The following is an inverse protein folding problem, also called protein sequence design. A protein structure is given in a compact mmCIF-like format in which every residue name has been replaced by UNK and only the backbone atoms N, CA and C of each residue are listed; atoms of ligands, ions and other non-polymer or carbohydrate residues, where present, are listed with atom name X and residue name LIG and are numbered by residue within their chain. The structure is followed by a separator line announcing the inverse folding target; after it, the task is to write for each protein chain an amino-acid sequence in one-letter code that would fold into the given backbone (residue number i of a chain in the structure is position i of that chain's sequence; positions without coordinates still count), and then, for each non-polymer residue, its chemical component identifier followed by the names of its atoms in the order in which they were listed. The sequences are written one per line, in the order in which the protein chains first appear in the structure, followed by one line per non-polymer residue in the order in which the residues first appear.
data_IF_963871141649
#
_entry.id   IF_963871141649
#
_cell.length_a   1.000
_cell.length_b   1.000
_cell.length_c   1.000
_cell.angle_alpha   90.00
_cell.angle_beta   90.00
_cell.angle_gamma   90.00
#
_symmetry.space_group_name_H-M   'P 1'
#
loop_
_entity.id
_entity.type
_entity.pdbx_description
1 polymer ?
#
# COMPACT_ATOMS: atom_id res chain seq x y z
N UNK A 1 -21.91 -33.99 -13.70
CA UNK A 1 -21.54 -33.02 -13.12
C UNK A 1 -20.20 -32.34 -13.53
N UNK A 2 -20.07 -31.67 -14.29
CA UNK A 2 -18.99 -30.97 -14.43
C UNK A 2 -18.17 -30.47 -13.36
N UNK A 3 -16.98 -30.92 -12.90
CA UNK A 3 -16.01 -30.66 -11.84
C UNK A 3 -15.08 -29.56 -12.91
N UNK A 4 -15.66 -28.55 -12.44
CA UNK A 4 -14.77 -27.35 -12.78
C UNK A 4 -13.67 -27.36 -11.97
N UNK A 5 -12.85 -27.79 -12.26
CA UNK A 5 -11.15 -27.74 -11.42
C UNK A 5 -10.83 -26.10 -11.20
N UNK A 6 -11.67 -25.77 -10.27
CA UNK A 6 -11.47 -24.17 -9.65
C UNK A 6 -9.89 -23.96 -9.35
N UNK A 7 -9.60 -23.67 -10.07
CA UNK A 7 -7.75 -23.61 -9.85
C UNK A 7 -7.77 -22.51 -9.16
N UNK A 8 -7.52 -23.25 -7.50
CA UNK A 8 -7.72 -21.96 -6.75
C UNK A 8 -5.92 -20.85 -7.16
N UNK A 9 -5.86 -19.87 -7.91
CA UNK A 9 -5.35 -18.78 -7.62
C UNK A 9 -4.71 -18.04 -7.18
N UNK A 10 -3.57 -17.14 -7.02
CA UNK A 10 -2.47 -16.27 -6.43
C UNK A 10 -3.65 -14.94 -6.43
N UNK A 11 -3.82 -14.15 -5.11
CA UNK A 11 -4.24 -12.51 -5.42
C UNK A 11 -3.44 -11.75 -4.83
N UNK A 12 -3.23 -11.07 -5.04
CA UNK A 12 -2.24 -9.63 -5.21
C UNK A 12 -2.91 -8.65 -5.04
N UNK A 13 -2.19 -7.67 -4.26
CA UNK A 13 -2.53 -6.40 -3.98
C UNK A 13 -1.53 -5.07 -4.42
N UNK A 14 -1.19 -4.55 -5.00
CA UNK A 14 -0.13 -3.56 -5.32
C UNK A 14 -0.10 -2.22 -4.24
N UNK A 15 0.66 -1.79 -3.96
CA UNK A 15 0.97 -0.60 -3.31
C UNK A 15 2.61 -0.16 -3.64
N UNK A 16 2.03 0.55 -4.39
CA UNK A 16 3.12 1.21 -5.47
C UNK A 16 3.80 2.62 -5.01
N UNK A 17 5.57 2.66 -4.58
CA UNK A 17 6.06 3.54 -4.09
C UNK A 17 6.83 4.60 -5.00
N UNK A 18 7.18 5.65 -4.71
CA UNK A 18 8.22 6.40 -5.10
C UNK A 18 7.53 7.06 -6.47
N UNK A 19 5.86 6.72 -6.82
CA UNK A 19 5.25 7.41 -8.04
C UNK A 19 5.24 9.05 -8.08
N UNK A 20 5.78 9.70 -7.36
CA UNK A 20 6.71 11.08 -7.72
C UNK A 20 7.94 11.05 -8.57
N UNK A 21 8.60 10.46 -8.52
CA UNK A 21 9.85 9.82 -9.65
C UNK A 21 9.74 9.73 -11.30
N UNK A 22 8.29 9.17 -11.37
CA UNK A 22 7.86 8.86 -12.63
C UNK A 22 7.70 10.58 -13.78
N UNK A 23 8.09 10.31 -14.82
CA UNK A 23 7.40 11.09 -15.77
C UNK A 23 5.82 10.70 -16.10
N UNK A 24 5.53 11.60 -17.00
CA UNK A 24 3.99 11.83 -17.33
C UNK A 24 3.61 10.48 -18.32
N UNK A 25 4.04 10.02 -19.23
CA UNK A 25 4.11 9.28 -19.52
C UNK A 25 3.63 7.38 -18.97
N UNK A 26 4.60 7.53 -18.29
CA UNK A 26 4.56 6.54 -17.23
C UNK A 26 3.58 6.76 -15.99
N UNK A 27 3.10 7.65 -15.60
CA UNK A 27 2.32 8.19 -14.34
C UNK A 27 0.41 7.73 -15.35
N UNK A 28 0.73 8.37 -16.75
CA UNK A 28 -0.66 8.13 -17.51
C UNK A 28 -1.12 6.46 -17.59
N UNK A 29 0.42 5.73 -17.99
CA UNK A 29 -0.30 4.86 -17.93
C UNK A 29 -0.60 3.65 -17.14
N UNK A 30 -0.50 3.96 -15.47
CA UNK A 30 -0.46 3.66 -14.84
C UNK A 30 -2.11 3.77 -14.18
N UNK A 31 -2.43 5.31 -14.39
CA UNK A 31 -3.78 5.53 -14.25
C UNK A 31 -4.55 4.98 -15.36
N UNK A 32 -4.37 4.97 -16.44
CA UNK A 32 -5.28 3.99 -17.26
C UNK A 32 -4.85 2.24 -17.43
N UNK A 33 -4.33 2.02 -16.54
CA UNK A 33 -3.99 0.35 -16.44
C UNK A 33 -5.28 -0.25 -15.72
N UNK A 34 -5.46 -1.74 -16.34
CA UNK A 34 -6.46 -2.34 -15.60
C UNK A 34 -6.14 -3.07 -14.45
N UNK A 35 -4.58 -3.38 -14.25
CA UNK A 35 -4.16 -3.61 -12.88
C UNK A 35 -4.78 -2.51 -12.16
N UNK A 36 -5.66 -3.24 -10.83
CA UNK A 36 -5.36 -2.57 -9.79
C UNK A 36 -4.52 -1.78 -9.03
N UNK A 37 -3.90 -0.24 -8.73
CA UNK A 37 -2.86 -0.02 -7.88
C UNK A 37 -2.92 0.86 -7.26
N UNK A 38 -2.52 0.63 -5.54
CA UNK A 38 -2.82 2.10 -4.85
C UNK A 38 -1.83 2.12 -4.42
N UNK A 39 -1.56 3.99 -4.65
CA UNK A 39 -0.44 4.79 -4.70
C UNK A 39 0.01 5.37 -3.60
N UNK A 40 0.92 4.76 -2.44
CA UNK A 40 2.00 5.05 -1.46
C UNK A 40 2.47 6.08 -1.52
N UNK A 41 2.35 7.16 -0.36
CA UNK A 41 2.08 8.27 -0.12
C UNK A 41 2.78 8.79 0.96
N UNK A 42 3.82 9.84 1.47
CA UNK A 42 4.26 10.31 1.95
C UNK A 42 3.71 11.39 2.49
N UNK A 43 3.11 11.83 3.86
CA UNK A 43 2.60 13.05 4.10
C UNK A 43 3.27 14.42 3.55
N UNK A 44 3.15 15.38 2.62
CA UNK A 44 3.84 16.22 2.19
C UNK A 44 3.08 16.99 1.55
N UNK A 45 3.89 18.28 1.18
CA UNK A 45 2.76 19.78 0.24
C UNK A 45 2.59 19.07 -1.31
N UNK A 46 3.93 18.22 -1.67
CA UNK A 46 3.79 17.60 -2.53
C UNK A 46 2.85 16.65 -2.70
N UNK A 47 2.67 15.81 -1.84
CA UNK A 47 1.59 14.69 -1.71
C UNK A 47 -0.01 14.78 -1.62
N UNK A 48 0.11 15.97 -0.92
CA UNK A 48 -1.66 17.15 -0.95
C UNK A 48 -2.06 17.59 -2.54
N UNK A 49 -0.93 17.99 -3.49
CA UNK A 49 -1.36 17.84 -4.86
C UNK A 49 -2.03 17.21 -5.53
N UNK A 50 -1.31 15.75 -5.24
CA UNK A 50 -0.96 14.83 -6.22
C UNK A 50 -2.64 14.29 -5.50
N UNK A 51 -3.22 14.22 -4.51
CA UNK A 51 -4.52 13.50 -3.93
C UNK A 51 -5.57 13.53 -5.33
N UNK A 52 -5.62 14.66 -5.69
CA UNK A 52 -6.61 15.33 -6.74
C UNK A 52 -6.32 14.67 -7.99
N UNK A 53 -5.02 14.44 -8.06
CA UNK A 53 -4.72 13.24 -9.64
C UNK A 53 -5.23 12.10 -9.33
N UNK A 54 -4.97 11.62 -8.31
CA UNK A 54 -5.16 10.08 -8.01
C UNK A 54 -6.56 9.71 -7.93
N UNK A 55 -7.31 10.53 -7.20
CA UNK A 55 -8.68 10.48 -6.84
C UNK A 55 -9.80 10.66 -8.21
N UNK A 56 -8.85 11.59 -9.29
CA UNK A 56 -9.94 12.16 -10.61
C UNK A 56 -9.47 10.92 -11.69
N UNK A 57 -8.32 10.04 -11.48
CA UNK A 57 -8.11 9.22 -12.25
C UNK A 57 -8.78 7.76 -11.28
N UNK A 58 -9.32 7.62 -10.68
CA UNK A 58 -10.46 6.54 -9.45
C UNK A 58 -9.25 5.65 -9.80
N UNK A 59 -7.84 6.06 -8.80
CA UNK A 59 -6.93 5.58 -8.00
C UNK A 59 -7.17 5.56 -6.60
N UNK A 60 -6.66 4.12 -6.07
CA UNK A 60 -6.58 4.43 -4.92
C UNK A 60 -5.17 5.05 -3.97
N UNK A 61 -4.99 5.55 -2.68
CA UNK A 61 -3.59 5.32 -2.13
C UNK A 61 -4.10 5.37 -0.78
N UNK A 62 -2.87 4.93 -0.21
CA UNK A 62 -2.15 4.53 1.16
C UNK A 62 -1.61 5.34 1.65
N UNK A 63 -1.18 5.65 3.54
CA UNK A 63 -0.16 6.91 4.10
C UNK A 63 0.63 6.06 4.27
N UNK A 64 1.93 6.39 4.16
CA UNK A 64 3.04 6.22 5.02
C UNK A 64 3.87 6.89 5.61
N UNK A 65 3.72 6.35 6.81
CA UNK A 65 4.52 6.74 8.49
C UNK A 65 5.86 6.99 8.27
N UNK A 66 6.22 7.78 7.76
CA UNK A 66 8.09 7.39 7.87
C UNK A 66 9.16 8.49 8.39
N UNK A 67 10.13 9.13 8.91
CA UNK A 67 11.25 9.65 9.19
C UNK A 67 11.39 10.62 7.92
N UNK A 68 11.14 10.26 6.88
CA UNK A 68 10.96 11.72 5.87
C UNK A 68 9.56 12.81 6.07
N UNK A 69 8.78 12.24 6.62
CA UNK A 69 7.87 13.55 6.84
C UNK A 69 8.73 14.53 7.42
N UNK A 70 8.83 15.99 6.97
CA UNK A 70 9.37 16.87 7.43
C UNK A 70 8.12 18.16 7.57
N UNK A 71 6.85 18.06 6.90
CA UNK A 71 6.02 19.12 7.24
C UNK A 71 5.47 19.15 8.68
N UNK A 72 5.18 20.64 8.88
CA UNK A 72 5.26 20.75 10.21
C UNK A 72 3.93 20.18 10.75
N UNK A 73 2.93 20.26 9.80
CA UNK A 73 1.62 20.27 10.05
C UNK A 73 1.44 18.07 10.32
N UNK A 74 2.09 17.78 9.62
CA UNK A 74 2.20 15.80 9.32
C UNK A 74 3.17 15.39 10.31
N UNK A 75 4.12 16.78 10.91
CA UNK A 75 5.30 15.69 11.56
C UNK A 75 5.08 14.90 12.55
N UNK A 76 5.13 13.74 12.73
CA UNK A 76 5.11 12.63 14.04
C UNK A 76 6.66 12.22 14.16
N UNK A 77 7.06 13.12 15.15
CA UNK A 77 8.70 12.85 15.88
C UNK A 77 8.43 12.47 17.72
N UNK A 78 9.52 11.42 18.13
CA UNK A 78 9.47 11.09 19.04
C UNK A 78 9.30 12.46 20.40
N UNK A 79 10.17 13.36 19.91
CA UNK A 79 10.75 14.53 20.99
C UNK A 79 9.16 15.20 20.94
N UNK A 80 8.52 15.02 19.90
CA UNK A 80 7.20 16.33 20.46
C UNK A 80 5.94 15.73 21.42
N UNK A 81 5.69 16.97 22.15
CA UNK A 81 4.31 16.57 22.94
C UNK A 81 3.38 15.88 22.64
N UNK A 82 2.88 15.55 23.25
CA UNK A 82 1.68 14.26 22.96
C UNK A 82 0.50 15.30 22.27
N UNK A 83 0.14 16.62 22.89
CA UNK A 83 -0.73 17.81 22.31
C UNK A 83 -0.05 17.32 20.91
N UNK A 84 1.23 18.08 20.45
CA UNK A 84 1.72 18.08 19.14
C UNK A 84 1.44 17.06 18.29
N UNK A 85 1.50 15.95 18.69
CA UNK A 85 1.28 14.78 18.36
C UNK A 85 0.07 14.35 17.68
N UNK A 86 -1.03 14.75 18.54
CA UNK A 86 -2.83 14.31 18.28
C UNK A 86 -2.82 15.43 17.35
N UNK A 87 -2.31 16.76 17.52
CA UNK A 87 -2.62 18.03 16.41
C UNK A 87 -2.31 16.75 14.74
N UNK A 88 -0.76 16.30 14.90
CA UNK A 88 -0.19 15.87 13.75
C UNK A 88 -1.07 14.83 12.97
N UNK A 89 -1.81 14.08 13.82
CA UNK A 89 -2.57 12.77 13.48
C UNK A 89 -4.13 13.09 13.14
N UNK A 90 -4.27 14.69 13.50
CA UNK A 90 -5.94 14.98 13.15
C UNK A 90 -5.10 15.68 11.87
N UNK A 91 -4.23 16.04 11.08
CA UNK A 91 -4.10 16.84 10.13
C UNK A 91 -3.86 15.67 9.15
N UNK A 92 -3.30 14.93 9.46
CA UNK A 92 -2.88 13.54 8.39
C UNK A 92 -4.27 12.65 8.45
N UNK A 93 -5.05 12.58 9.22
CA UNK A 93 -6.54 11.56 9.01
C UNK A 93 -7.67 12.90 8.58
N UNK A 94 -7.42 14.25 8.31
CA UNK A 94 -8.22 14.97 7.85
C UNK A 94 -7.88 15.19 5.95
N UNK A 95 -6.44 15.05 5.87
CA UNK A 95 -5.99 15.57 4.69
C UNK A 95 -5.92 14.11 3.88
N UNK A 96 -6.29 12.92 4.57
CA UNK A 96 -5.97 11.89 3.65
C UNK A 96 -7.63 10.66 4.07
N UNK A 97 -8.41 11.54 4.28
CA UNK A 97 -9.54 10.38 4.36
C UNK A 97 -9.99 9.01 3.75
N UNK A 98 -9.87 9.61 2.37
CA UNK A 98 -9.77 7.80 1.73
C UNK A 98 -8.59 6.90 1.50
N UNK A 99 -7.79 7.13 2.53
CA UNK A 99 -6.41 6.52 2.67
C UNK A 99 -6.97 4.83 2.76
N UNK A 100 -6.69 4.13 1.75
CA UNK A 100 -7.32 2.52 2.28
C UNK A 100 -6.30 2.11 3.24
N UNK A 101 -5.14 2.62 3.64
CA UNK A 101 -4.50 1.84 4.43
C UNK A 101 -3.29 2.99 5.19
N UNK A 102 -2.91 3.45 6.30
CA UNK A 102 -1.91 3.65 6.88
C UNK A 102 -1.04 2.68 7.47
N UNK A 103 0.68 3.07 6.62
CA UNK A 103 1.52 2.01 7.07
C UNK A 103 2.67 2.56 7.70
N UNK A 104 3.03 1.77 8.51
CA UNK A 104 4.04 2.57 9.41
C UNK A 104 5.34 2.07 9.36
N UNK A 105 6.62 2.63 9.26
CA UNK A 105 7.89 2.44 9.23
C UNK A 105 8.13 1.40 10.14
N UNK A 106 8.34 0.10 10.21
CA UNK A 106 9.01 -0.31 11.79
C UNK A 106 10.61 -0.11 11.73
N UNK A 107 11.08 0.60 11.09
CA UNK A 107 12.53 0.87 11.52
C UNK A 107 12.60 2.34 11.65
N UNK A 108 11.51 2.70 11.67
CA UNK A 108 11.39 4.28 11.64
C UNK A 108 11.81 5.09 13.36
N UNK A 109 12.40 6.41 13.74
CA UNK A 109 12.31 6.39 15.26
C UNK A 109 11.27 6.69 16.09
N UNK A 110 10.19 6.94 14.95
CA UNK A 110 8.59 6.96 15.50
C UNK A 110 8.24 5.38 15.78
N UNK A 111 8.15 4.55 15.47
CA UNK A 111 7.80 2.93 15.83
C UNK A 111 8.86 2.74 16.63
N UNK A 112 10.03 2.89 16.89
CA UNK A 112 11.16 2.10 18.18
C UNK A 112 10.75 3.38 19.14
N UNK A 113 9.95 3.94 19.73
CA UNK A 113 10.03 4.92 20.85
C UNK A 113 8.81 4.79 21.69
N UNK A 114 9.19 4.91 22.57
CA UNK A 114 8.25 5.17 24.24
C UNK A 114 6.84 5.58 23.42
N UNK A 115 6.92 6.63 22.76
CA UNK A 115 5.55 7.60 22.21
C UNK A 115 4.63 6.92 21.47
N UNK A 116 5.28 5.46 20.61
CA UNK A 116 4.42 4.59 20.04
C UNK A 116 3.48 4.59 20.08
N UNK A 117 2.87 4.11 21.22
CA UNK A 117 1.93 3.73 22.19
C UNK A 117 1.05 4.44 21.83
N UNK A 118 1.27 5.67 21.97
CA UNK A 118 0.33 6.97 21.93
C UNK A 118 -0.31 7.00 20.78
N UNK A 119 0.56 7.26 19.98
CA UNK A 119 0.16 7.44 18.37
C UNK A 119 -0.87 6.14 17.71
N UNK A 120 -0.06 5.15 18.14
CA UNK A 120 -1.03 4.05 17.56
C UNK A 120 -2.53 4.49 18.37
N UNK A 121 -2.39 4.30 19.59
CA UNK A 121 -3.82 4.75 20.55
C UNK A 121 -4.92 5.78 19.53
N UNK A 122 -3.88 6.71 19.35
CA UNK A 122 -4.77 8.18 18.90
C UNK A 122 -5.29 8.05 17.30
N UNK A 123 -3.99 7.09 16.52
CA UNK A 123 -5.05 6.87 15.39
C UNK A 123 -6.29 5.29 15.29
N UNK A 124 -6.18 4.75 16.14
CA UNK A 124 -6.77 3.55 16.67
C UNK A 124 -8.23 4.61 17.01
N UNK A 125 -8.28 5.45 17.85
CA UNK A 125 -9.64 5.95 18.47
C UNK A 125 -10.04 6.73 17.23
N UNK A 126 -9.61 7.02 15.84
CA UNK A 126 -10.02 7.19 14.79
C UNK A 126 -10.55 5.95 13.78
N UNK A 127 -10.64 5.26 14.57
CA UNK A 127 -10.76 3.31 13.57
C UNK A 127 -9.83 3.61 12.66
N UNK A 128 -8.65 4.09 12.67
CA UNK A 128 -7.53 3.42 11.56
C UNK A 128 -6.67 2.70 12.46
N UNK A 129 -6.32 1.40 11.69
CA UNK A 129 -5.09 0.59 12.11
C UNK A 129 -3.79 0.96 10.96
N UNK A 130 -2.77 1.12 12.29
CA UNK A 130 -1.27 1.34 11.91
C UNK A 130 -0.88 0.39 11.41
N UNK A 131 -0.60 -0.41 9.94
CA UNK A 131 -0.11 -1.71 9.51
C UNK A 131 1.87 -1.76 9.50
N UNK A 132 2.56 -2.24 10.94
CA UNK A 132 3.72 -2.23 10.20
C UNK A 132 4.53 -2.26 9.25
N UNK A 133 5.29 -2.06 8.19
CA UNK A 133 6.12 -2.13 6.94
C UNK A 133 6.11 -3.51 6.58
N UNK A 134 7.03 -4.14 7.80
CA UNK A 134 7.41 -5.86 7.60
C UNK A 134 6.44 -6.39 7.69
N UNK A 135 4.87 -6.35 7.30
CA UNK A 135 3.89 -7.06 7.43
C UNK A 135 3.71 -7.48 5.24
N UNK A 136 3.97 -6.30 5.04
CA UNK A 136 4.17 -5.95 3.31
C UNK A 136 5.39 -7.36 3.21
N UNK A 137 5.41 -7.71 1.37
CA UNK A 137 6.40 -7.91 0.94
C UNK A 137 6.70 -6.71 -0.17
N UNK A 138 7.76 -6.25 0.54
CA UNK A 138 8.56 -5.44 0.20
C UNK A 138 9.35 -6.21 -1.38
N UNK A 139 9.75 -5.20 -2.45
CA UNK A 139 10.30 -6.04 -3.73
C UNK A 139 11.27 -4.59 -4.34
N UNK A 140 12.51 -5.12 -4.51
CA UNK A 140 13.30 -4.15 -5.03
C UNK A 140 13.34 -3.87 -6.10
N UNK A 141 13.91 -2.42 -6.60
CA UNK A 141 13.51 -1.66 -7.45
C UNK A 141 13.46 -2.36 -9.19
N UNK A 142 14.41 -3.42 -8.80
CA UNK A 142 14.69 -4.66 -9.57
C UNK A 142 13.54 -5.75 -10.69
N UNK A 143 13.66 -5.29 -12.28
CA UNK A 143 12.53 -6.35 -12.61
C UNK A 143 12.76 -7.58 -12.62
N UNK A 144 14.05 -8.00 -12.78
CA UNK A 144 14.13 -9.83 -12.53
C UNK A 144 13.45 -10.35 -11.10
N UNK A 145 14.42 -9.38 -10.24
CA UNK A 145 13.46 -9.92 -8.57
C UNK A 145 12.41 -10.00 -8.55
N UNK A 146 11.83 -9.16 -8.95
CA UNK A 146 10.34 -8.98 -9.43
C UNK A 146 9.54 -9.58 -9.63
N UNK A 147 9.91 -10.03 -11.02
CA UNK A 147 9.65 -10.95 -11.79
C UNK A 147 9.71 -12.25 -10.70
N UNK A 148 10.85 -12.79 -10.40
CA UNK A 148 11.47 -14.50 -9.61
C UNK A 148 10.52 -14.22 -8.46
N UNK A 149 10.11 -13.16 -7.55
CA UNK A 149 9.81 -12.96 -6.27
C UNK A 149 7.97 -13.60 -7.00
N UNK A 150 7.49 -13.11 -7.41
CA UNK A 150 5.89 -13.02 -8.04
C UNK A 150 5.71 -14.18 -8.75
N UNK A 151 6.69 -14.94 -9.66
CA UNK A 151 6.43 -16.33 -9.87
C UNK A 151 6.61 -17.44 -8.43
N UNK A 152 7.24 -17.06 -7.84
CA UNK A 152 7.45 -17.95 -6.54
C UNK A 152 5.93 -18.02 -5.69
N UNK A 153 5.37 -16.59 -5.75
CA UNK A 153 4.14 -16.76 -5.37
C UNK A 153 2.76 -17.24 -5.86
N UNK A 154 2.79 -16.94 -7.32
CA UNK A 154 2.34 -17.64 -8.42
C UNK A 154 2.05 -19.05 -8.12
N UNK A 155 3.10 -20.27 -8.01
CA UNK A 155 3.54 -21.34 -7.82
C UNK A 155 3.82 -22.22 -6.75
N UNK A 156 4.12 -21.20 -5.57
CA UNK A 156 4.05 -22.26 -4.16
C UNK A 156 2.81 -22.41 -3.49
N UNK A 157 1.75 -21.71 -3.77
CA UNK A 157 -0.05 -21.67 -3.04
C UNK A 157 -0.02 -21.20 -2.39
N UNK A 158 1.26 -20.53 -1.63
CA UNK A 158 1.41 -19.53 -0.48
C UNK A 158 0.62 -17.71 -1.16
N UNK A 159 0.68 -17.79 -2.29
CA UNK A 159 -0.41 -15.95 -2.96
C UNK A 159 -1.43 -17.01 -2.72
N UNK A 160 -1.88 -17.71 -2.41
CA UNK A 160 -3.62 -17.79 -1.99
C UNK A 160 -4.56 -17.14 -1.10
N UNK A 161 -3.56 -16.95 -0.32
CA UNK A 161 -4.39 -16.15 0.98
C UNK A 161 -4.22 -14.81 0.61
N UNK A 162 -4.11 -14.09 -0.34
CA UNK A 162 -4.08 -13.17 -0.81
C UNK A 162 -2.88 -12.00 0.08
N UNK A 163 -1.75 -11.61 -0.83
CA UNK A 163 -0.44 -10.74 -0.63
C UNK A 163 -0.79 -9.68 -0.92
N UNK A 164 -0.20 -8.82 -0.30
CA UNK A 164 0.17 -7.11 -0.12
C UNK A 164 1.53 -7.17 -0.78
N UNK A 165 1.72 -6.48 -1.55
CA UNK A 165 2.80 -6.05 -2.17
C UNK A 165 3.46 -4.63 -2.05
N UNK A 166 4.57 -3.93 -1.88
CA UNK A 166 5.07 -2.98 -1.87
C UNK A 166 6.15 -2.94 -3.14
N UNK A 167 5.93 -2.19 -4.35
CA UNK A 167 6.90 -1.69 -4.92
C UNK A 167 7.46 -0.58 -5.54
N UNK A 168 8.36 -0.31 -6.22
CA UNK A 168 8.73 0.70 -7.35
C UNK A 168 7.71 0.97 -8.15
N UNK A 169 7.36 2.29 -8.37
CA UNK A 169 6.41 2.51 -9.24
C UNK A 169 7.06 2.13 -10.72
N UNK A 170 8.65 2.68 -11.07
CA UNK A 170 8.80 1.76 -12.28
C UNK A 170 9.07 0.52 -12.67
N UNK A 171 8.97 -0.02 -11.44
CA UNK A 171 9.26 -1.78 -11.97
C UNK A 171 7.41 -2.41 -11.96
N UNK A 172 6.93 -1.51 -11.24
CA UNK A 172 5.41 -1.76 -11.84
C UNK A 172 4.58 -1.15 -13.28
N UNK A 173 5.30 -0.25 -13.39
CA UNK A 173 5.17 -0.08 -15.16
C UNK A 173 5.40 -0.97 -16.33
N UNK A 174 6.98 -1.33 -15.86
CA UNK A 174 7.80 -2.80 -16.62
C UNK A 174 6.88 -3.65 -16.39
N UNK A 175 6.61 -4.62 -14.90
CA UNK A 175 5.45 -5.06 -14.88
C UNK A 175 4.44 -5.40 -15.10
N UNK A 176 3.75 -4.30 -15.87
CA UNK A 176 2.10 -4.38 -16.32
C UNK A 176 1.94 -5.39 -17.08
N UNK A 177 2.58 -6.22 -18.59
CA UNK A 177 2.80 -6.97 -19.48
C UNK A 177 2.14 -8.49 -18.65
N UNK A 178 3.56 -8.75 -17.87
CA UNK A 178 3.52 -9.56 -17.20
C UNK A 178 2.21 -9.84 -15.96
N UNK A 179 1.42 -8.93 -15.51
CA UNK A 179 0.88 -8.93 -14.65
C UNK A 179 -0.61 -8.80 -15.54
N UNK A 180 -0.98 -8.95 -16.54
CA UNK A 180 -1.93 -8.98 -17.61
C UNK A 180 -1.94 -9.89 -18.23
N UNK A 181 -0.92 -10.48 -18.36
CA UNK A 181 -0.46 -12.24 -18.81
C UNK A 181 -1.61 -13.01 -17.57
N UNK A 182 -0.74 -12.62 -16.99
CA UNK A 182 -1.20 -13.79 -15.59
C UNK A 182 -2.41 -13.27 -15.14
N UNK A 183 -3.43 -12.36 -15.22
CA UNK A 183 -4.57 -11.80 -14.94
C UNK A 183 -4.93 -13.24 -15.72
N UNK A 184 -4.99 -13.01 -17.11
CA UNK A 184 -5.59 -13.81 -18.11
C UNK A 184 -5.40 -15.40 -17.97
N UNK A 185 -4.49 -16.02 -17.13
CA UNK A 185 -4.02 -16.94 -16.26
C UNK A 185 -5.01 -17.66 -15.01
N UNK A 186 -5.74 -16.57 -14.56
CA UNK A 186 -6.63 -16.61 -13.51
C UNK A 186 -6.39 -15.71 -12.16
N UNK A 187 -5.24 -15.32 -12.94
CA UNK A 187 -4.38 -14.50 -11.46
C UNK A 187 -5.36 -13.04 -10.61
N UNK A 188 -5.98 -13.29 -9.70
CA UNK A 188 -6.67 -11.78 -9.32
C UNK A 188 -5.70 -10.66 -8.66
N UNK A 189 -6.28 -9.20 -9.30
CA UNK A 189 -5.58 -8.33 -8.61
C UNK A 189 -6.94 -7.90 -7.88
N UNK A 190 -6.46 -6.73 -6.77
CA UNK A 190 -7.61 -6.22 -6.07
C UNK A 190 -6.54 -4.90 -4.81
N UNK A 191 -8.06 -4.62 -4.80
CA UNK A 191 -7.26 -2.59 -3.98
C UNK A 191 -7.03 -3.49 -2.73
N UNK A 192 -5.69 -3.12 -1.53
CA UNK A 192 -5.85 -2.94 -0.42
C UNK A 192 -7.23 -3.13 0.04
N UNK A 193 -8.04 -2.12 0.25
CA UNK A 193 -9.23 -2.29 1.15
C UNK A 193 -10.37 -3.87 0.73
N UNK A 194 -10.48 -4.58 -0.61
CA UNK A 194 -11.15 -5.56 -1.04
C UNK A 194 -10.45 -6.97 -0.61
N UNK A 195 -8.39 -6.35 -0.76
CA UNK A 195 -8.02 -8.17 -0.07
C UNK A 195 -7.93 -8.00 1.18
N UNK A 196 -8.04 -6.96 2.06
CA UNK A 196 -8.85 -7.11 3.67
C UNK A 196 -9.73 -7.37 3.85
N UNK A 197 -10.94 -6.96 3.04
CA UNK A 197 -11.71 -7.71 3.39
C UNK A 197 -12.16 -9.15 3.17
N UNK A 198 -11.71 -9.67 1.96
CA UNK A 198 -11.24 -10.89 1.69
C UNK A 198 -10.30 -11.97 2.54
N UNK A 199 -8.92 -11.03 3.03
CA UNK A 199 -8.66 -12.09 3.96
C UNK A 199 -9.20 -12.06 5.24
N UNK A 200 -9.97 -10.94 5.73
CA UNK A 200 -10.98 -10.88 7.36
C UNK A 200 -11.73 -12.54 7.19
N UNK A 201 -12.44 -12.33 6.27
CA UNK A 201 -13.28 -13.61 5.58
C UNK A 201 -13.19 -14.52 5.55
N UNK A 202 -12.16 -15.18 5.16
CA UNK A 202 -11.31 -16.41 5.32
C UNK A 202 -11.05 -16.81 6.37
N UNK A 203 -10.61 -16.09 7.28
CA UNK A 203 -9.92 -16.01 8.94
C UNK A 203 -10.98 -16.66 9.95
N UNK A 204 -12.48 -16.17 9.14
CA UNK A 204 -13.74 -16.41 10.70
C UNK A 204 -14.12 -17.96 9.65
N UNK A 205 -13.78 -18.68 9.17
CA UNK A 205 -14.60 -19.61 8.31
C UNK A 205 -13.43 -20.96 8.87
N UNK A 206 -12.20 -20.50 9.06
CA UNK A 206 -11.28 -21.53 9.99
C UNK A 206 -11.52 -21.97 11.15
#
# INVERSE_FOLDING_TARGET
MKNELVREHASFSFIIDNFLELNEEQINKIFHSTIPANILITPSIQSDSLLRKITTNKKTYSVLINNEIENDNYLLKPELSKKRLRESIRYIVWNYPDAQLYIIDDNSKLFNSAVFNFVRDEFAVRNINLFPLKDFITISSNYNDAVSLLKFYLESGIGKKGKFIILNSKTFYELENFLIENKQRGTKYYSPAELMEINSSLERVN
#
